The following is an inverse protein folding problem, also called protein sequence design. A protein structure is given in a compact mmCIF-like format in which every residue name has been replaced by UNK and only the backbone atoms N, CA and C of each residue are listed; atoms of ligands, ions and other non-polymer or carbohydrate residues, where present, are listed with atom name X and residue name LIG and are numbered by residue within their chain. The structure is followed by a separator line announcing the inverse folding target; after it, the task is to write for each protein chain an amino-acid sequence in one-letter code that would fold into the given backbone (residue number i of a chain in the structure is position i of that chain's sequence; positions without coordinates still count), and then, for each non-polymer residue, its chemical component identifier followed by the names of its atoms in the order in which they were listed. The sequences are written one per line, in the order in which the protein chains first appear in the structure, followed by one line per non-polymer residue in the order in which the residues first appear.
data_IF_047846101709
#
_entry.id   IF_047846101709
#
_cell.length_a   1.000
_cell.length_b   1.000
_cell.length_c   1.000
_cell.angle_alpha   90.00
_cell.angle_beta   90.00
_cell.angle_gamma   90.00
#
_symmetry.space_group_name_H-M   'P 1'
#
loop_
_entity.id
_entity.type
_entity.pdbx_description
1 polymer ?
#
# COMPACT_ATOMS: atom_id res chain seq x y z
N UNK A 1 1.17 19.07 -9.85
CA UNK A 1 2.08 18.63 -8.66
C UNK A 1 1.58 17.25 -8.17
N UNK A 2 2.78 16.42 -7.48
CA UNK A 2 2.98 15.02 -7.84
C UNK A 2 2.32 15.11 -5.93
N UNK A 3 1.22 13.91 -6.62
CA UNK A 3 0.35 13.40 -4.98
C UNK A 3 1.39 13.68 -4.03
N UNK A 4 2.30 13.19 -4.01
CA UNK A 4 3.88 13.04 -2.90
C UNK A 4 3.99 14.29 -2.20
N UNK A 5 4.51 15.39 -3.22
CA UNK A 5 4.64 16.75 -3.01
C UNK A 5 2.87 17.36 -1.99
N UNK A 6 2.11 17.19 -2.43
CA UNK A 6 0.60 17.48 -1.73
C UNK A 6 0.56 16.66 -0.39
N UNK A 7 1.47 15.46 -0.21
CA UNK A 7 1.23 14.40 1.33
C UNK A 7 2.56 14.74 1.51
N UNK A 8 2.98 15.61 1.59
CA UNK A 8 4.41 16.05 2.12
C UNK A 8 4.42 16.83 3.16
N UNK A 9 3.07 18.11 2.38
CA UNK A 9 2.72 19.60 3.16
C UNK A 9 1.67 19.00 4.08
N UNK A 10 1.08 17.68 4.51
CA UNK A 10 0.38 17.53 5.25
C UNK A 10 0.96 16.78 6.42
N UNK A 11 2.01 16.63 6.95
CA UNK A 11 2.70 16.03 7.52
C UNK A 11 2.62 16.45 9.05
N UNK A 12 2.19 16.35 10.50
CA UNK A 12 2.06 14.81 10.76
C UNK A 12 1.70 13.34 9.80
N UNK A 13 0.83 12.68 9.07
CA UNK A 13 -0.16 12.20 8.13
C UNK A 13 -0.63 11.07 8.78
N UNK A 14 -1.80 10.88 8.95
CA UNK A 14 -2.44 9.13 9.16
C UNK A 14 -2.93 8.54 7.95
N UNK A 15 -2.29 6.92 7.91
CA UNK A 15 -2.96 6.48 6.19
C UNK A 15 -4.06 5.31 7.43
N UNK A 16 -5.33 5.29 7.37
CA UNK A 16 -5.95 4.43 8.55
C UNK A 16 -6.28 3.16 8.19
N UNK A 17 -5.82 1.97 8.87
CA UNK A 17 -5.76 0.77 8.27
C UNK A 17 -7.37 0.10 8.47
N UNK A 18 -7.82 -0.77 7.16
CA UNK A 18 -8.49 -0.71 6.84
C UNK A 18 -9.38 -2.18 7.08
N UNK A 19 -7.82 -2.49 7.77
CA UNK A 19 -8.00 -4.14 8.19
C UNK A 19 -8.40 -4.15 9.57
N UNK A 20 -8.49 -2.95 9.98
CA UNK A 20 -8.65 -2.89 11.36
C UNK A 20 -10.06 -2.60 11.98
N UNK A 21 -10.90 -2.45 11.10
CA UNK A 21 -12.08 -2.28 11.28
C UNK A 21 -12.95 -3.58 10.96
N UNK A 22 -14.57 -3.12 11.83
CA UNK A 22 -15.73 -4.09 11.91
C UNK A 22 -15.60 -4.27 10.01
N UNK A 23 -15.55 -4.77 9.55
CA UNK A 23 -15.23 -5.35 8.03
C UNK A 23 -17.43 -5.76 7.45
N UNK A 24 -17.83 -6.00 8.88
CA UNK A 24 -19.40 -6.54 7.91
C UNK A 24 -20.08 -4.96 8.23
N UNK A 25 -19.77 -4.52 8.90
CA UNK A 25 -20.08 -2.61 8.65
C UNK A 25 -18.93 -1.87 8.16
N UNK A 26 -18.59 -2.08 7.27
CA UNK A 26 -17.21 -1.24 6.83
C UNK A 26 -17.47 0.35 6.03
N UNK A 27 -18.96 0.09 5.69
CA UNK A 27 -19.07 1.19 5.42
C UNK A 27 -19.24 2.53 6.53
N UNK A 28 -20.01 2.03 7.68
CA UNK A 28 -20.12 2.82 8.62
C UNK A 28 -18.72 3.68 9.64
N UNK A 29 -17.54 2.12 9.64
CA UNK A 29 -16.65 2.52 9.73
C UNK A 29 -15.93 3.72 8.98
N UNK A 30 -16.30 3.74 7.83
CA UNK A 30 -15.54 4.72 6.96
C UNK A 30 -15.97 6.01 6.78
N UNK A 31 -17.86 6.23 7.34
CA UNK A 31 -18.02 7.52 7.49
C UNK A 31 -17.46 7.86 8.79
N UNK A 32 -17.30 7.40 10.17
CA UNK A 32 -16.65 7.94 10.78
C UNK A 32 -15.20 8.53 10.34
N UNK A 33 -14.28 8.11 9.95
CA UNK A 33 -13.24 8.08 9.60
C UNK A 33 -13.56 9.55 8.53
N UNK A 34 -14.79 9.54 7.75
CA UNK A 34 -14.31 10.62 6.61
C UNK A 34 -14.67 12.25 7.24
N UNK A 35 -15.19 11.90 8.66
CA UNK A 35 -15.16 12.84 9.48
C UNK A 35 -14.13 13.72 9.89
N UNK A 36 -13.13 13.10 9.70
CA UNK A 36 -11.60 13.02 10.40
C UNK A 36 -10.56 14.00 9.93
N UNK A 37 -9.22 14.24 9.94
CA UNK A 37 -8.49 14.53 9.34
C UNK A 37 -7.58 13.72 8.39
N UNK A 38 -7.89 12.15 8.55
CA UNK A 38 -7.23 11.34 8.02
C UNK A 38 -7.39 11.35 6.65
N UNK A 39 -6.47 11.31 5.40
CA UNK A 39 -5.98 11.94 4.13
C UNK A 39 -5.94 9.99 3.05
N UNK A 40 -5.58 9.18 4.13
CA UNK A 40 -5.45 7.70 3.31
C UNK A 40 -5.95 6.58 4.25
N UNK A 41 -6.31 5.94 3.25
CA UNK A 41 -7.19 4.40 3.55
C UNK A 41 -5.62 3.39 3.41
N UNK A 42 -5.65 2.79 4.38
CA UNK A 42 -4.24 1.45 4.44
C UNK A 42 -5.11 0.16 4.29
N UNK A 43 -4.48 -0.34 2.69
CA UNK A 43 -5.49 -1.35 2.47
C UNK A 43 -3.95 -2.88 2.18
N UNK A 44 -3.75 -3.51 3.55
CA UNK A 44 -3.33 -4.68 3.80
C UNK A 44 -3.51 -6.10 3.04
N UNK A 45 -2.97 -6.31 1.91
CA UNK A 45 -3.04 -6.95 0.99
C UNK A 45 -2.31 -8.51 0.93
N UNK A 46 -3.04 -9.25 1.69
CA UNK A 46 -2.43 -10.71 2.07
C UNK A 46 -2.94 -12.06 1.20
N UNK A 47 -1.52 -12.88 1.04
CA UNK A 47 -2.20 -13.98 -0.55
C UNK A 47 -2.60 -15.28 -0.02
N UNK A 48 -2.17 -15.00 1.70
CA UNK A 48 -1.49 -16.52 2.17
C UNK A 48 -0.34 -17.42 1.38
N UNK A 49 0.24 -16.56 0.61
CA UNK A 49 1.43 -17.36 -0.10
C UNK A 49 2.82 -16.26 0.16
N UNK A 50 2.95 -15.04 0.71
CA UNK A 50 4.13 -14.23 1.18
C UNK A 50 4.07 -14.29 2.59
N UNK A 51 2.74 -13.97 3.43
CA UNK A 51 2.90 -14.31 4.88
C UNK A 51 1.66 -15.12 4.60
N UNK A 52 1.31 -16.04 6.40
CA UNK A 52 0.21 -16.83 6.35
C UNK A 52 -1.26 -16.55 6.57
N UNK A 53 -1.05 -15.19 6.32
CA UNK A 53 -3.04 -14.79 6.22
C UNK A 53 -3.48 -14.24 4.88
N UNK A 54 -4.39 -14.39 4.55
CA UNK A 54 -5.21 -14.05 3.73
C UNK A 54 -5.95 -12.90 4.20
N UNK A 55 -6.22 -11.62 3.47
CA UNK A 55 -7.02 -11.04 3.33
C UNK A 55 -8.24 -10.77 2.43
N UNK A 56 -7.98 -9.52 1.90
CA UNK A 56 -8.89 -9.30 0.66
C UNK A 56 -8.20 -8.79 -0.40
N UNK A 57 -8.74 -8.56 -1.93
CA UNK A 57 -7.89 -8.02 -3.01
C UNK A 57 -9.10 -7.28 -3.45
N UNK A 58 -8.29 -6.89 -5.11
CA UNK A 58 -8.90 -5.72 -6.16
C UNK A 58 -10.73 -5.79 -5.63
N UNK A 59 -11.12 -6.77 -5.73
CA UNK A 59 -12.95 -6.17 -5.60
C UNK A 59 -13.11 -5.31 -4.13
N UNK A 60 -12.41 -5.77 -2.96
CA UNK A 60 -12.51 -4.86 -1.77
C UNK A 60 -12.55 -3.45 -2.24
N UNK A 61 -11.09 -2.77 -2.36
CA UNK A 61 -10.70 -2.02 -2.79
C UNK A 61 -11.64 -0.98 -3.67
N UNK A 62 -11.98 -1.79 -4.61
CA UNK A 62 -13.10 -1.25 -5.69
C UNK A 62 -14.29 -1.10 -4.87
N UNK A 63 -14.83 -1.35 -3.97
CA UNK A 63 -15.80 -1.21 -3.41
C UNK A 63 -16.09 -0.44 -2.52
N UNK A 64 -14.53 -0.24 -1.60
CA UNK A 64 -13.93 1.22 -0.93
C UNK A 64 -14.48 2.35 -1.90
N UNK A 65 -15.66 3.53 -1.50
CA UNK A 65 -16.20 4.38 -2.58
C UNK A 65 -16.02 6.04 -0.99
N UNK A 66 -14.24 6.42 -0.91
CA UNK A 66 -14.23 7.30 0.24
C UNK A 66 -13.16 8.52 -0.81
N UNK A 67 -13.44 9.80 -0.09
CA UNK A 67 -12.59 11.09 -0.76
C UNK A 67 -10.77 10.94 -0.19
N UNK A 68 -10.36 10.11 0.42
CA UNK A 68 -9.17 9.41 1.13
C UNK A 68 -8.62 8.57 -0.12
N UNK A 69 -7.55 8.81 0.11
CA UNK A 69 -6.81 8.25 -1.14
C UNK A 69 -6.50 6.73 -0.68
N UNK A 70 -6.27 5.65 -1.50
CA UNK A 70 -6.07 4.23 -1.60
C UNK A 70 -4.53 3.61 -1.54
N UNK A 71 -4.30 3.49 -0.18
CA UNK A 71 -3.21 3.06 0.06
C UNK A 71 -2.87 1.45 0.22
N UNK A 72 -2.25 0.88 -1.08
CA UNK A 72 -2.50 -0.07 -1.18
C UNK A 72 -0.97 -1.17 -0.57
N UNK A 73 -0.78 -1.97 0.24
CA UNK A 73 0.20 -2.52 0.79
C UNK A 73 0.11 -4.33 0.29
N UNK A 74 0.97 -4.26 -0.99
CA UNK A 74 1.12 -5.66 -1.07
C UNK A 74 2.29 -7.04 -0.41
N UNK A 75 1.15 -7.21 0.40
CA UNK A 75 1.95 -8.42 0.89
C UNK A 75 1.50 -10.12 0.61
N UNK A 76 1.75 -10.01 -0.99
CA UNK A 76 1.76 -10.89 -2.08
C UNK A 76 2.76 -11.44 -2.31
N UNK A 77 2.82 -12.61 -3.16
CA UNK A 77 4.44 -13.51 -4.11
C UNK A 77 4.25 -13.15 -5.46
N UNK A 78 4.60 -12.53 -5.67
CA UNK A 78 5.02 -12.41 -7.40
C UNK A 78 3.61 -11.27 -7.79
N UNK A 79 3.65 -10.28 -7.34
CA UNK A 79 2.77 -9.54 -7.67
C UNK A 79 2.69 -8.41 -8.75
N UNK A 80 3.67 -9.00 -9.66
CA UNK A 80 3.88 -8.18 -11.19
C UNK A 80 2.07 -8.25 -11.78
N UNK A 81 1.34 -9.79 -11.54
CA UNK A 81 0.47 -9.78 -12.87
C UNK A 81 -0.57 -9.22 -12.12
N UNK A 82 -0.78 -8.81 -11.37
CA UNK A 82 -1.84 -8.53 -10.59
C UNK A 82 -1.86 -6.64 -10.71
N UNK A 83 -0.75 -6.34 -10.62
CA UNK A 83 -0.80 -4.69 -10.64
C UNK A 83 -1.72 -3.94 -11.14
N UNK A 84 -1.94 -4.26 -12.69
CA UNK A 84 -2.79 -3.55 -12.83
C UNK A 84 -4.84 -3.65 -12.16
N UNK A 85 -4.68 -4.90 -11.70
CA UNK A 85 -6.13 -5.33 -11.24
C UNK A 85 -6.38 -4.16 -10.06
N UNK A 86 -4.92 -4.14 -8.82
CA UNK A 86 -4.82 -3.27 -7.87
C UNK A 86 -5.45 -1.55 -8.43
N UNK A 87 -4.56 -1.47 -9.70
CA UNK A 87 -4.67 -0.10 -10.09
C UNK A 87 -5.85 0.45 -10.74
N UNK A 88 -6.68 -0.64 -11.20
CA UNK A 88 -8.04 -0.72 -11.55
C UNK A 88 -9.26 -0.29 -10.52
N UNK A 89 -8.94 -0.89 -9.18
CA UNK A 89 -9.63 -0.96 -8.26
C UNK A 89 -9.52 0.19 -7.54
N UNK A 90 -8.66 1.28 -8.28
CA UNK A 90 -8.48 3.04 -7.42
C UNK A 90 -7.15 2.78 -6.43
N UNK A 91 -6.01 2.56 -6.34
CA UNK A 91 -5.30 2.30 -6.12
C UNK A 91 -4.42 3.23 -6.17
N UNK A 92 -4.27 4.26 -4.95
CA UNK A 92 -3.29 5.50 -5.55
C UNK A 92 -1.94 5.47 -5.28
N UNK A 93 -1.78 4.56 -4.23
CA UNK A 93 -0.40 4.07 -3.75
C UNK A 93 -0.33 2.61 -3.76
N UNK A 94 0.55 1.92 -4.28
CA UNK A 94 1.26 0.43 -4.51
C UNK A 94 2.25 0.63 -3.60
N UNK A 95 2.82 0.05 -2.48
CA UNK A 95 3.44 -0.35 -1.69
C UNK A 95 3.79 -2.12 -1.97
N UNK A 96 5.07 -2.07 -2.15
CA UNK A 96 5.49 -3.54 -2.46
C UNK A 96 7.06 -3.89 -1.94
N UNK A 97 6.64 -5.22 -1.71
CA UNK A 97 8.05 -5.94 -0.61
C UNK A 97 9.13 -6.07 -1.44
N UNK A 98 10.16 -5.87 -1.02
CA UNK A 98 11.65 -6.17 -1.72
C UNK A 98 11.81 -7.40 -1.65
N UNK A 99 10.87 -8.26 -0.71
CA UNK A 99 10.99 -9.52 -0.49
C UNK A 99 10.07 -10.20 -0.96
N UNK A 100 9.19 -9.69 -2.36
CA UNK A 100 8.23 -10.50 -2.75
C UNK A 100 8.44 -11.23 -4.56
N UNK A 101 9.28 -10.30 -5.13
CA UNK A 101 9.98 -10.84 -6.30
C UNK A 101 11.10 -10.31 -6.31
N UNK A 102 12.41 -10.77 -5.31
CA UNK A 102 13.71 -10.10 -5.39
C UNK A 102 14.46 -10.24 -6.64
N UNK A 103 14.15 -11.10 -7.72
CA UNK A 103 14.44 -10.56 -9.04
C UNK A 103 13.74 -9.42 -9.95
N UNK A 104 12.80 -9.32 -9.75
CA UNK A 104 11.57 -8.52 -10.63
C UNK A 104 11.03 -7.09 -10.21
N UNK A 105 11.67 -7.07 -8.75
CA UNK A 105 11.03 -5.66 -8.42
C UNK A 105 11.11 -4.18 -9.25
N UNK A 106 12.58 -4.43 -10.12
CA UNK A 106 12.38 -3.09 -10.46
C UNK A 106 11.74 -3.16 -11.71
N UNK A 107 11.26 -3.98 -12.21
CA UNK A 107 10.12 -4.38 -13.52
C UNK A 107 9.23 -3.77 -12.72
N UNK A 108 8.92 -4.66 -11.99
CA UNK A 108 7.38 -4.11 -10.67
C UNK A 108 7.07 -2.83 -10.64
N UNK A 109 8.25 -1.87 -10.36
CA UNK A 109 8.18 -0.47 -10.29
C UNK A 109 8.03 0.55 -11.84
N UNK A 110 9.00 -0.11 -12.76
CA UNK A 110 8.80 0.67 -13.82
C UNK A 110 7.47 0.28 -15.18
N UNK A 111 6.63 -0.97 -13.92
CA UNK A 111 5.25 -1.21 -14.71
C UNK A 111 4.44 0.27 -14.33
N UNK A 112 4.11 0.31 -13.13
CA UNK A 112 3.61 0.98 -12.08
C UNK A 112 3.96 2.16 -12.76
N UNK A 113 5.11 2.94 -13.23
CA UNK A 113 5.16 3.85 -13.97
C UNK A 113 4.48 4.53 -15.00
N UNK A 114 4.74 3.44 -15.73
CA UNK A 114 3.76 3.13 -16.62
C UNK A 114 2.40 3.23 -16.88
N UNK A 115 1.98 3.34 -15.48
CA UNK A 115 -0.19 3.04 -15.69
C UNK A 115 -0.75 4.46 -14.82
N UNK A 116 -1.90 4.58 -15.47
CA UNK A 116 -3.01 5.25 -15.10
C UNK A 116 -3.42 5.40 -13.38
N UNK A 117 -3.77 6.32 -13.01
CA UNK A 117 -4.58 6.31 -11.83
C UNK A 117 -5.96 6.13 -11.85
N UNK A 118 -6.89 5.55 -12.07
CA UNK A 118 -8.13 4.77 -12.13
C UNK A 118 -9.11 6.33 -11.27
N UNK A 119 -8.52 7.04 -10.30
CA UNK A 119 -9.26 7.82 -9.71
C UNK A 119 -8.94 9.08 -10.66
N UNK A 120 -7.62 9.46 -10.77
CA UNK A 120 -7.08 10.96 -11.61
C UNK A 120 -5.76 10.55 -12.29
N UNK A 121 -6.38 10.52 -13.27
CA UNK A 121 -5.00 10.08 -14.19
C UNK A 121 -3.96 10.94 -14.51
N UNK A 122 -4.25 12.18 -14.24
CA UNK A 122 -3.21 13.63 -13.90
C UNK A 122 -2.09 13.13 -13.34
N UNK A 123 -2.26 11.94 -11.85
CA UNK A 123 -1.53 12.19 -11.01
C UNK A 123 -0.67 11.00 -10.62
N UNK A 124 -1.13 9.57 -11.81
CA UNK A 124 -0.16 8.37 -11.84
C UNK A 124 -0.25 7.69 -10.36
N UNK A 125 0.56 6.60 -10.14
CA UNK A 125 0.35 5.91 -9.13
C UNK A 125 2.25 5.68 -8.47
N UNK A 126 1.38 6.43 -6.80
CA UNK A 126 2.74 6.24 -6.19
C UNK A 126 3.65 5.04 -5.80
N UNK A 127 4.45 5.09 -6.13
CA UNK A 127 5.13 3.68 -6.07
C UNK A 127 5.81 3.72 -4.59
N UNK A 128 5.28 2.94 -3.48
CA UNK A 128 6.34 2.50 -2.49
C UNK A 128 6.83 0.68 -2.38
N UNK A 129 7.93 1.47 -1.55
CA UNK A 129 8.65 -0.33 -1.67
C UNK A 129 8.68 -0.42 0.03
N UNK A 130 8.62 -1.40 0.55
CA UNK A 130 8.19 -2.18 2.01
C UNK A 130 9.30 -2.83 2.72
N UNK A 131 9.70 -3.15 3.41
CA UNK A 131 11.23 -3.39 4.45
C UNK A 131 10.37 -4.35 5.36
N UNK A 132 10.71 -6.07 5.28
CA UNK A 132 10.69 -6.21 6.60
C UNK A 132 11.61 -6.10 7.77
N UNK A 133 11.45 -6.35 9.02
CA UNK A 133 12.12 -5.69 10.32
C UNK A 133 13.38 -6.72 10.04
N UNK A 134 14.36 -7.83 9.47
CA UNK A 134 14.85 -8.27 8.91
C UNK A 134 15.84 -7.94 7.94
N UNK A 135 15.30 -7.11 7.07
CA UNK A 135 15.35 -6.45 5.47
C UNK A 135 16.46 -5.35 5.36
N UNK A 136 17.48 -5.75 4.99
CA UNK A 136 18.70 -4.65 5.28
C UNK A 136 18.24 -3.54 3.92
N UNK A 137 18.29 -2.48 4.39
CA UNK A 137 17.76 -0.94 4.14
C UNK A 137 19.14 -0.99 2.73
N UNK A 138 20.10 -1.35 2.90
CA UNK A 138 20.89 -1.17 1.46
C UNK A 138 20.53 -2.04 0.34
N UNK A 139 18.96 -3.16 0.46
CA UNK A 139 18.58 -3.74 -0.78
C UNK A 139 17.79 -2.31 -1.42
N UNK A 140 17.18 -1.93 -1.11
CA UNK A 140 16.42 -0.69 -2.10
C UNK A 140 17.53 0.50 -2.42
N UNK A 141 18.76 0.77 -2.30
CA UNK A 141 19.73 2.03 -2.50
C UNK A 141 19.32 2.22 -4.33
N UNK A 142 19.75 0.51 -4.71
CA UNK A 142 19.39 0.94 -6.40
C UNK A 142 18.01 1.57 -6.84
N UNK A 143 16.88 1.49 -5.98
CA UNK A 143 15.43 1.91 -6.57
C UNK A 143 15.30 2.65 -5.79
N UNK A 144 15.93 3.89 -5.26
CA UNK A 144 15.73 5.19 -4.47
C UNK A 144 15.20 6.30 -5.84
N UNK A 145 15.83 6.35 -6.76
CA UNK A 145 15.38 6.88 -8.11
C UNK A 145 13.97 6.74 -8.66
N UNK A 146 13.78 5.49 -8.09
CA UNK A 146 11.76 5.16 -8.84
C UNK A 146 11.05 4.78 -7.51
N UNK A 147 11.52 5.12 -6.69
CA UNK A 147 10.78 4.97 -5.60
C UNK A 147 9.86 6.14 -5.08
N UNK A 148 8.82 6.24 -4.38
CA UNK A 148 7.99 7.74 -4.22
C UNK A 148 8.13 7.50 -2.31
N UNK A 149 7.98 6.33 -2.08
CA UNK A 149 7.92 5.69 -0.47
C UNK A 149 8.88 4.70 -0.09
N UNK A 150 9.31 4.92 1.12
CA UNK A 150 9.84 3.47 1.94
C UNK A 150 9.04 3.41 3.13
N UNK A 151 8.21 1.96 3.15
CA UNK A 151 8.13 1.82 4.63
C UNK A 151 8.45 0.57 4.99
N UNK A 152 8.34 1.27 6.23
CA UNK A 152 9.81 0.21 7.24
C UNK A 152 8.71 -0.63 8.08
N UNK A 153 8.46 -1.89 7.98
CA UNK A 153 7.43 -2.92 8.96
C UNK A 153 8.09 -2.58 10.75
N UNK A 154 7.31 -2.02 11.33
CA UNK A 154 7.62 -2.83 12.71
C UNK A 154 7.33 -4.09 13.22
N UNK A 155 6.34 -4.69 12.31
CA UNK A 155 6.35 -6.15 12.71
C UNK A 155 6.61 -6.99 11.53
N UNK A 156 6.65 -8.52 12.20
CA UNK A 156 6.78 -9.23 10.60
C UNK A 156 5.37 -9.34 9.80
N UNK A 157 4.93 -9.83 8.53
CA UNK A 157 3.90 -9.58 7.95
C UNK A 157 3.20 -10.80 8.57
N UNK A 158 1.86 -10.62 8.30
CA UNK A 158 0.90 -11.46 8.20
C UNK A 158 -0.04 -11.63 9.55
N UNK A 159 0.29 -11.37 11.07
CA UNK A 159 -0.18 -10.92 12.21
C UNK A 159 -0.94 -9.69 12.83
N UNK A 160 -2.40 -9.77 13.13
CA UNK A 160 -2.55 -8.63 13.96
C UNK A 160 -2.27 -8.58 14.98
N UNK A 161 -2.52 -7.76 15.50
CA UNK A 161 -2.01 -6.95 17.38
C UNK A 161 -0.91 -7.34 17.87
N UNK A 162 -0.07 -7.66 16.73
CA UNK A 162 1.45 -7.71 17.19
C UNK A 162 2.40 -6.65 17.90
N UNK A 163 2.65 -6.67 18.83
CA UNK A 163 4.24 -5.69 19.34
C UNK A 163 5.02 -5.27 18.60
N UNK A 164 5.37 -3.60 19.12
CA UNK A 164 6.38 -3.38 17.93
C UNK A 164 7.66 -4.00 18.86
N UNK A 165 8.45 -4.38 17.89
CA UNK A 165 9.78 -4.88 18.66
C UNK A 165 10.62 -3.64 18.45
N UNK A 166 11.27 -3.17 19.43
CA UNK A 166 11.87 -1.82 19.49
C UNK A 166 13.52 -2.39 19.74
N UNK A 167 14.00 -3.88 19.92
CA UNK A 167 15.11 -4.30 19.63
C UNK A 167 16.14 -4.12 18.69
#
# INVERSE_FOLDING_TARGET
MSLIDDLKKSVPLISAGVLSANLGELGESLKRVESTAVKMLHFDVMDGCFCPMLTFGPPVIAAVKAPMLKDVHLMIKNPIPKLADFVQAGADIITLHVESDPRQIHMALKILSGMENANDPARGIARGIALNPGTPAVMIEPLLGQIDMVMLLAVNPGWLGQKFDGS
#
